data_IF_988950278176
#
_entry.id   IF_988950278176
#
_cell.length_a   1.000
_cell.length_b   1.000
_cell.length_c   1.000
_cell.angle_alpha   90.00
_cell.angle_beta   90.00
_cell.angle_gamma   90.00
#
_symmetry.space_group_name_H-M   'P 1'
#
loop_
_entity.id
_entity.type
_entity.pdbx_description
1 polymer ?
#
# COMPACT_ATOMS: atom_id res chain seq x y z
N UNK A 1 -0.98 -16.99 -10.64
CA UNK A 1 -0.06 -15.71 -10.00
C UNK A 1 0.61 -15.19 -11.27
N UNK A 2 0.26 -14.15 -11.42
CA UNK A 2 0.93 -13.06 -13.00
C UNK A 2 1.44 -12.02 -11.79
N UNK A 3 2.49 -11.06 -12.70
CA UNK A 3 2.78 -10.14 -12.04
C UNK A 3 2.74 -9.12 -13.19
N UNK A 4 2.82 -7.46 -12.61
CA UNK A 4 2.73 -6.41 -13.02
C UNK A 4 3.03 -5.34 -12.08
N UNK A 5 2.40 -4.16 -12.84
CA UNK A 5 2.76 -2.94 -12.47
C UNK A 5 1.49 -2.20 -12.45
N UNK A 6 1.12 -1.37 -11.33
CA UNK A 6 -0.53 -0.51 -11.20
C UNK A 6 -0.02 0.52 -12.01
N UNK A 7 -0.98 0.85 -12.96
CA UNK A 7 -0.62 1.87 -14.32
C UNK A 7 -1.20 2.57 -13.30
N UNK A 8 -2.18 3.24 -13.06
CA UNK A 8 -2.55 4.24 -12.22
C UNK A 8 -3.95 3.24 -11.55
N UNK A 9 -4.29 4.01 -10.14
CA UNK A 9 -5.19 4.16 -9.48
C UNK A 9 -5.96 4.95 -8.42
N UNK A 10 -7.25 4.80 -8.24
CA UNK A 10 -7.43 6.17 -7.71
C UNK A 10 -8.30 5.68 -6.48
N UNK A 11 -7.07 5.76 -5.47
CA UNK A 11 -8.12 5.60 -3.93
C UNK A 11 -9.48 6.13 -3.44
N UNK A 12 -9.69 7.10 -3.89
CA UNK A 12 -11.12 7.46 -3.62
C UNK A 12 -12.33 6.58 -4.01
N UNK A 13 -11.84 6.41 -5.23
CA UNK A 13 -13.06 5.63 -5.88
C UNK A 13 -12.63 3.90 -5.71
N UNK A 14 -11.69 3.57 -5.47
CA UNK A 14 -11.45 2.35 -4.94
C UNK A 14 -10.94 0.83 -6.31
N UNK A 15 -10.90 1.82 -7.19
CA UNK A 15 -10.44 1.21 -8.48
C UNK A 15 -9.35 1.85 -9.43
N UNK A 16 -8.59 1.22 -9.85
CA UNK A 16 -7.48 1.08 -11.27
C UNK A 16 -7.15 0.35 -12.12
N UNK A 17 -6.48 0.20 -13.01
CA UNK A 17 -5.71 -0.45 -13.72
C UNK A 17 -4.09 -0.88 -13.76
N UNK A 18 -3.96 -2.22 -13.65
CA UNK A 18 -2.78 -3.01 -13.65
C UNK A 18 -2.33 -3.51 -14.98
N UNK A 19 -0.75 -3.38 -15.86
CA UNK A 19 0.03 -3.56 -16.56
C UNK A 19 0.56 -4.60 -16.29
N UNK A 20 0.21 -6.35 -17.26
CA UNK A 20 0.94 -7.50 -16.86
C UNK A 20 2.38 -7.10 -17.06
N UNK A 21 3.37 -7.86 -16.76
CA UNK A 21 4.58 -7.71 -17.33
C UNK A 21 4.91 -8.43 -18.28
N UNK A 22 5.17 -8.13 -19.01
CA UNK A 22 4.92 -8.57 -20.98
C UNK A 22 4.46 -8.06 -21.74
N UNK A 23 3.46 -7.48 -20.92
CA UNK A 23 1.96 -7.00 -22.33
C UNK A 23 1.71 -5.52 -21.26
N UNK A 24 2.05 -4.29 -22.33
CA UNK A 24 1.81 -3.10 -22.04
C UNK A 24 0.68 -2.86 -22.71
N UNK A 25 0.17 -3.50 -23.44
CA UNK A 25 -1.45 -3.10 -24.50
C UNK A 25 -2.32 -3.89 -23.23
N UNK A 26 -1.91 -4.67 -22.40
CA UNK A 26 -3.22 -5.02 -21.90
C UNK A 26 -3.92 -4.73 -20.50
N UNK A 27 -4.75 -3.82 -20.19
CA UNK A 27 -5.52 -2.71 -19.62
C UNK A 27 -5.55 -3.84 -18.78
N UNK A 28 -5.24 -4.66 -17.07
CA UNK A 28 -6.40 -5.29 -16.73
C UNK A 28 -7.11 -4.56 -15.50
N UNK A 29 -8.04 -4.58 -15.70
CA UNK A 29 -8.88 -3.22 -14.35
C UNK A 29 -8.92 -4.21 -12.36
N UNK A 30 -8.55 -3.35 -11.86
CA UNK A 30 -8.20 -4.11 -10.51
C UNK A 30 -9.46 -3.19 -9.67
N UNK A 31 -10.32 -3.74 -8.63
CA UNK A 31 -10.94 -2.95 -8.16
C UNK A 31 -10.68 -3.21 -6.80
N UNK A 32 -11.03 -2.70 -5.29
CA UNK A 32 -10.36 -2.56 -4.17
C UNK A 32 -11.02 -3.52 -3.42
N UNK A 33 -12.29 -4.63 -3.72
CA UNK A 33 -12.66 -6.08 -3.37
C UNK A 33 -11.51 -7.19 -3.81
N UNK A 34 -10.62 -6.87 -4.81
CA UNK A 34 -9.88 -7.97 -5.08
C UNK A 34 -8.70 -8.06 -4.57
N UNK A 35 -8.65 -6.58 -3.73
CA UNK A 35 -6.70 -6.85 -3.09
C UNK A 35 -7.29 -6.82 -1.80
N UNK A 36 -6.10 -7.92 -1.68
CA UNK A 36 -5.88 -8.90 -0.28
C UNK A 36 -4.79 -8.13 0.21
N UNK A 37 -5.15 -7.22 1.04
CA UNK A 37 -4.28 -6.34 2.07
C UNK A 37 -5.44 -6.18 3.66
N UNK A 38 -4.90 -5.92 4.70
CA UNK A 38 -5.06 -5.41 5.92
C UNK A 38 -5.46 -3.76 6.10
N UNK A 39 -6.22 -3.53 6.45
CA UNK A 39 -6.64 -2.17 6.40
C UNK A 39 -6.90 -1.57 4.89
N UNK A 40 -6.01 -0.03 4.76
CA UNK A 40 -6.25 0.86 3.04
C UNK A 40 -5.91 -0.25 2.01
N UNK A 41 -6.72 -0.38 1.39
CA UNK A 41 -6.65 -0.83 0.43
C UNK A 41 -6.54 -0.01 -1.15
N UNK A 42 -5.09 0.03 -0.83
CA UNK A 42 -4.71 1.19 -1.91
C UNK A 42 -3.41 1.15 -2.61
N UNK A 43 -3.18 1.20 -4.03
CA UNK A 43 -1.89 1.09 -4.78
C UNK A 43 -1.25 2.14 -5.66
N UNK A 44 -0.28 2.42 -5.79
CA UNK A 44 0.76 3.24 -5.95
C UNK A 44 1.14 2.92 -7.47
N UNK A 45 0.84 4.18 -8.05
CA UNK A 45 1.09 4.21 -9.94
C UNK A 45 2.75 3.68 -10.05
N UNK A 46 3.05 2.46 -10.39
CA UNK A 46 4.26 1.76 -11.14
C UNK A 46 4.87 1.54 -10.09
N UNK A 47 3.97 0.48 -9.30
CA UNK A 47 4.05 -0.65 -7.88
C UNK A 47 4.17 -1.36 -8.35
N UNK A 48 5.22 -2.81 -8.10
CA UNK A 48 4.75 -3.86 -8.61
C UNK A 48 4.21 -5.09 -7.56
N UNK A 49 3.03 -5.47 -8.13
CA UNK A 49 1.96 -6.23 -7.78
C UNK A 49 1.73 -7.56 -8.16
N UNK A 50 1.56 -8.46 -7.67
CA UNK A 50 0.94 -9.67 -7.84
C UNK A 50 -0.58 -9.69 -7.87
N UNK A 51 -0.99 -10.77 -9.16
CA UNK A 51 -2.37 -10.64 -9.06
C UNK A 51 -2.86 -11.90 -9.96
N UNK A 52 -4.08 -12.33 -9.97
CA UNK A 52 -4.80 -13.41 -10.97
C UNK A 52 -5.30 -12.66 -12.10
N UNK A 53 -5.63 -13.39 -13.61
CA UNK A 53 -6.65 -12.43 -14.40
C UNK A 53 -7.19 -13.71 -14.29
N UNK A 54 -8.47 -12.85 -14.26
CA UNK A 54 -9.64 -13.85 -14.67
C UNK A 54 -10.53 -13.50 -15.98
N UNK A 55 -10.80 -13.87 -17.15
CA UNK A 55 -12.22 -13.80 -17.99
C UNK A 55 -13.16 -13.50 -17.43
N UNK A 56 -13.48 -11.90 -17.26
CA UNK A 56 -15.16 -11.68 -16.77
C UNK A 56 -16.13 -11.15 -17.85
N UNK A 57 -17.52 -11.24 -18.21
CA UNK A 57 -18.33 -10.79 -18.37
C UNK A 57 -17.85 -9.45 -19.33
N UNK A 58 -17.14 -8.58 -18.76
CA UNK A 58 -16.56 -7.28 -19.29
C UNK A 58 -15.35 -7.02 -19.58
N UNK A 59 -14.71 -8.38 -19.81
CA UNK A 59 -12.94 -8.41 -20.10
C UNK A 59 -12.20 -8.61 -19.24
N UNK A 60 -10.87 -8.88 -19.14
CA UNK A 60 -9.95 -9.38 -17.76
C UNK A 60 -9.65 -8.60 -16.84
N UNK A 61 -9.81 -8.77 -16.25
CA UNK A 61 -10.47 -8.38 -14.35
C UNK A 61 -9.19 -9.36 -13.69
N UNK A 62 -8.35 -8.42 -12.88
CA UNK A 62 -7.26 -8.29 -11.89
C UNK A 62 -7.98 -9.34 -10.54
N UNK A 63 -7.75 -9.93 -10.24
CA UNK A 63 -8.11 -10.57 -8.88
C UNK A 63 -6.49 -11.02 -7.83
N UNK A 64 -7.11 -11.28 -6.67
CA UNK A 64 -6.24 -11.61 -5.40
C UNK A 64 -4.54 -11.00 -5.50
N UNK A 65 -5.34 -9.40 -5.58
CA UNK A 65 -4.13 -8.29 -6.13
C UNK A 65 -3.10 -8.41 -4.53
N UNK A 66 -2.33 -8.78 -4.57
CA UNK A 66 -1.38 -8.54 -3.32
C UNK A 66 -0.15 -8.27 -3.83
N UNK A 67 0.50 -6.71 -2.84
CA UNK A 67 0.87 -5.68 -2.81
C UNK A 67 2.80 -6.43 -2.97
N UNK A 68 3.74 -6.71 -3.84
CA UNK A 68 5.00 -6.99 -3.76
C UNK A 68 5.73 -6.42 -3.02
N UNK A 69 5.99 -6.06 -1.77
CA UNK A 69 6.55 -5.75 -0.94
C UNK A 69 7.66 -5.13 -0.71
N UNK A 70 8.31 -3.61 -1.93
CA UNK A 70 9.27 -3.60 -1.97
C UNK A 70 8.83 -2.30 -0.76
N UNK A 71 9.40 -2.49 0.43
CA UNK A 71 9.27 -1.67 1.81
C UNK A 71 9.25 -0.42 1.42
N UNK A 72 8.04 -0.30 1.47
CA UNK A 72 7.37 1.09 2.01
C UNK A 72 6.39 1.11 3.02
N UNK A 73 7.22 0.67 3.75
CA UNK A 73 6.39 0.90 5.28
C UNK A 73 6.78 2.31 5.99
N UNK A 74 5.54 2.67 5.64
CA UNK A 74 5.83 3.93 6.72
C UNK A 74 4.46 4.10 7.78
N UNK A 75 4.36 3.28 8.40
CA UNK A 75 3.10 3.05 9.38
C UNK A 75 3.02 4.60 10.61
N UNK A 76 2.48 5.39 9.84
CA UNK A 76 2.60 6.83 10.33
C UNK A 76 0.73 6.79 11.35
N UNK A 77 0.65 6.11 12.20
CA UNK A 77 -0.46 6.10 12.67
C UNK A 77 -0.65 4.99 14.00
N UNK A 78 0.40 4.71 14.80
CA UNK A 78 0.20 4.27 15.73
C UNK A 78 1.52 4.25 16.80
N UNK A 79 1.83 5.61 17.53
CA UNK A 79 2.36 5.44 18.92
C UNK A 79 1.71 6.07 20.12
N UNK A 80 -0.03 5.74 20.52
CA UNK A 80 -0.09 6.13 21.91
C UNK A 80 0.97 6.21 22.96
N UNK A 81 1.63 6.39 23.38
CA UNK A 81 2.16 5.98 25.13
C UNK A 81 2.66 7.60 25.64
N UNK A 82 1.66 7.32 26.77
CA UNK A 82 1.64 7.69 28.20
C UNK A 82 2.80 8.34 28.51
N UNK A 83 2.95 9.39 28.70
CA UNK A 83 3.79 9.86 30.02
C UNK A 83 3.44 9.19 31.03
N UNK A 84 4.58 8.89 31.88
CA UNK A 84 4.52 9.52 32.95
C UNK A 84 6.50 10.16 33.70
N UNK A 85 6.87 10.54 34.30
CA UNK A 85 7.72 11.31 35.35
C UNK A 85 9.05 10.76 35.46
N UNK A 86 10.41 11.62 35.91
CA UNK A 86 11.29 11.22 36.46
C UNK A 86 12.82 11.18 35.78
N UNK A 87 13.26 12.51 35.61
CA UNK A 87 14.53 12.39 36.18
C UNK A 87 14.78 14.00 36.70
N UNK A 88 14.80 14.06 37.94
CA UNK A 88 15.66 15.45 38.69
C UNK A 88 17.17 15.31 38.32
N UNK A 89 17.64 15.94 37.68
CA UNK A 89 19.22 16.11 38.22
C UNK A 89 19.45 17.71 38.64
N UNK A 90 19.93 17.73 39.86
CA UNK A 90 20.67 18.72 40.57
C UNK A 90 21.44 19.64 39.75
N UNK A 91 21.76 20.79 40.46
CA UNK A 91 23.22 21.07 39.94
C UNK A 91 23.00 21.87 38.52
N UNK A 92 24.07 23.42 38.64
CA UNK A 92 24.35 24.21 39.16
C UNK A 92 24.22 25.98 39.18
N UNK A 93 23.69 26.49 40.18
CA UNK A 93 23.83 27.84 40.35
C UNK A 93 25.04 28.31 41.14
N UNK A 94 26.16 28.46 40.39
CA UNK A 94 27.15 29.24 40.86
C UNK A 94 27.17 30.75 40.52
N UNK A 95 27.06 31.04 41.91
CA UNK A 95 27.24 32.48 42.51
C UNK A 95 28.54 32.66 43.56
N UNK A 96 29.23 33.07 42.40
CA UNK A 96 31.03 33.93 43.10
C UNK A 96 30.88 34.74 42.86
#
# INVERSE_FOLDING_TARGET
MLNGKVKWFNNAKGYGFILEDGKPDEDLFAHYSAIQMEGYKTLKAGQPVSFDIIQGPKGNHAVNISASAARSGEPAMAIETLAPLQHEHEDIHAHA
#
